data_IF_921859071365
#
_entry.id   IF_921859071365
#
_cell.length_a   1.000
_cell.length_b   1.000
_cell.length_c   1.000
_cell.angle_alpha   90.00
_cell.angle_beta   90.00
_cell.angle_gamma   90.00
#
_symmetry.space_group_name_H-M   'P 1'
#
loop_
_entity.id
_entity.type
_entity.pdbx_description
1 polymer ?
#
# COMPACT_ATOMS: atom_id res chain seq x y z
N UNK A 1 9.92 23.35 8.26
CA UNK A 1 10.40 22.54 6.95
C UNK A 1 10.87 21.33 7.92
N UNK A 2 11.24 21.31 8.91
CA UNK A 2 11.46 19.75 9.30
C UNK A 2 10.67 18.92 9.01
N UNK A 3 9.42 19.20 9.69
CA UNK A 3 8.46 18.08 9.84
C UNK A 3 7.98 17.36 8.32
N UNK A 4 8.20 18.55 6.90
CA UNK A 4 7.73 17.91 5.79
C UNK A 4 8.76 16.41 5.61
N UNK A 5 10.12 17.07 5.54
CA UNK A 5 11.18 16.19 5.05
C UNK A 5 11.61 14.87 6.29
N UNK A 6 11.01 15.18 7.92
CA UNK A 6 10.81 13.77 8.52
C UNK A 6 9.25 12.64 8.11
N UNK A 7 8.64 13.74 7.71
CA UNK A 7 7.18 12.55 6.74
C UNK A 7 7.56 11.90 5.72
N UNK A 8 8.34 12.45 4.91
CA UNK A 8 9.07 11.91 3.56
C UNK A 8 9.91 10.90 4.15
N UNK A 9 10.84 10.73 5.13
CA UNK A 9 12.25 9.94 5.61
C UNK A 9 11.27 8.51 6.17
N UNK A 10 9.93 8.84 7.10
CA UNK A 10 9.21 7.99 7.25
C UNK A 10 8.45 7.23 6.97
N UNK A 11 8.31 7.84 5.45
CA UNK A 11 7.08 7.18 4.04
C UNK A 11 8.52 6.32 3.83
N UNK A 12 9.59 6.76 3.80
CA UNK A 12 10.75 5.98 2.62
C UNK A 12 10.91 4.40 3.75
N UNK A 13 11.21 4.74 5.14
CA UNK A 13 11.15 3.59 5.57
C UNK A 13 9.73 2.86 5.86
N UNK A 14 8.86 3.10 5.92
CA UNK A 14 7.86 1.90 5.69
C UNK A 14 7.71 1.12 4.22
N UNK A 15 8.21 2.09 3.31
CA UNK A 15 8.43 0.98 2.03
C UNK A 15 9.72 0.26 2.26
N UNK A 16 10.46 0.33 2.72
CA UNK A 16 11.67 -0.57 2.81
C UNK A 16 10.88 -1.57 4.22
N UNK A 17 10.23 -1.17 5.34
CA UNK A 17 9.91 -2.32 5.78
C UNK A 17 8.75 -3.26 5.43
N UNK A 18 7.90 -2.56 4.23
CA UNK A 18 6.80 -3.21 3.44
C UNK A 18 7.72 -4.05 2.52
N UNK A 19 8.72 -3.89 1.53
CA UNK A 19 9.36 -4.27 0.86
C UNK A 19 10.26 -5.85 1.29
N UNK A 20 10.93 -5.50 2.97
CA UNK A 20 10.99 -6.55 3.20
C UNK A 20 10.11 -7.66 3.79
N UNK A 21 8.85 -7.16 4.65
CA UNK A 21 8.00 -7.77 4.81
C UNK A 21 7.82 -9.15 3.94
N UNK A 22 7.58 -8.17 2.69
CA UNK A 22 7.78 -8.99 1.04
C UNK A 22 8.54 -10.54 0.83
N UNK A 23 9.72 -9.80 1.18
CA UNK A 23 11.18 -10.40 1.04
C UNK A 23 11.41 -11.69 2.33
N UNK A 24 10.89 -11.48 3.09
CA UNK A 24 10.70 -12.87 4.63
C UNK A 24 9.69 -13.77 3.99
N UNK A 25 8.74 -13.63 3.23
CA UNK A 25 7.71 -15.29 2.77
C UNK A 25 6.81 -14.99 3.33
N UNK A 26 6.21 -14.49 3.22
CA UNK A 26 5.20 -14.89 3.38
C UNK A 26 4.07 -15.94 2.50
N UNK A 27 3.80 -16.72 3.63
CA UNK A 27 3.64 -18.54 2.90
C UNK A 27 1.73 -18.15 2.49
N UNK A 28 1.04 -16.91 2.42
CA UNK A 28 -0.11 -16.81 1.81
C UNK A 28 -0.46 -15.79 0.91
N UNK A 29 -0.96 -15.94 0.17
CA UNK A 29 -1.21 -15.07 -1.17
C UNK A 29 -2.51 -13.77 -0.38
N UNK A 30 -2.26 -13.47 0.42
CA UNK A 30 -3.52 -12.92 1.53
C UNK A 30 -2.89 -11.64 2.08
N UNK A 31 -1.59 -12.37 2.71
CA UNK A 31 -0.38 -11.72 3.28
C UNK A 31 0.27 -10.97 2.16
N UNK A 32 0.46 -10.85 1.16
CA UNK A 32 1.41 -10.46 -0.25
C UNK A 32 0.00 -9.13 -0.55
N UNK A 33 -1.07 -9.60 -0.76
CA UNK A 33 -2.08 -8.75 -0.68
C UNK A 33 -1.94 -7.49 0.07
N UNK A 34 -2.10 -8.06 1.27
CA UNK A 34 -2.17 -7.01 2.28
C UNK A 34 -0.64 -5.96 2.47
N UNK A 35 0.25 -6.46 2.09
CA UNK A 35 1.88 -5.56 1.66
C UNK A 35 1.61 -4.82 0.78
N UNK A 36 1.31 -5.21 -0.56
CA UNK A 36 0.99 -4.30 -1.91
C UNK A 36 -0.30 -3.35 -1.30
N UNK A 37 -1.45 -3.43 -0.61
CA UNK A 37 -2.16 -2.33 -0.15
C UNK A 37 -1.69 -1.34 0.47
N UNK A 38 -0.89 -1.69 1.84
CA UNK A 38 -0.31 -0.73 2.51
C UNK A 38 1.11 -0.01 1.65
N UNK A 39 1.21 -0.65 0.33
CA UNK A 39 2.34 0.35 -0.29
C UNK A 39 1.58 1.23 -1.19
N UNK A 40 0.12 0.58 -1.64
CA UNK A 40 -0.67 1.82 -2.09
C UNK A 40 -0.85 2.88 -0.91
N UNK A 41 -1.67 2.54 0.04
CA UNK A 41 -1.85 3.63 1.16
C UNK A 41 -0.26 4.47 1.14
N UNK A 42 0.50 4.01 1.36
CA UNK A 42 2.23 4.59 1.30
C UNK A 42 1.86 6.10 0.05
N UNK A 43 2.09 5.37 -1.18
CA UNK A 43 1.98 5.60 -2.52
C UNK A 43 0.89 7.08 -2.92
N UNK A 44 -0.27 7.02 -1.92
CA UNK A 44 -0.77 7.48 -2.12
C UNK A 44 -0.85 8.90 -1.11
N UNK A 45 -0.08 8.84 0.21
CA UNK A 45 0.21 10.07 0.46
C UNK A 45 1.54 10.55 0.12
N UNK A 46 2.19 10.03 -1.16
CA UNK A 46 3.32 10.12 -1.70
C UNK A 46 2.51 11.26 -3.11
N UNK A 47 1.72 11.85 -3.25
CA UNK A 47 0.25 11.79 -4.44
C UNK A 47 0.93 11.10 -5.56
N UNK A 48 1.13 9.81 -5.63
CA UNK A 48 1.53 8.90 -6.64
C UNK A 48 -0.01 8.07 -7.12
N UNK A 49 -0.66 8.57 -7.56
CA UNK A 49 -2.10 8.21 -7.97
C UNK A 49 -1.64 6.89 -8.87
N UNK A 50 -1.00 7.31 -9.61
CA UNK A 50 -1.26 6.17 -10.73
C UNK A 50 -0.13 4.67 -10.81
N UNK A 51 0.59 4.60 -9.44
CA UNK A 51 1.05 3.69 -9.27
C UNK A 51 0.24 2.77 -8.08
N UNK A 52 -0.66 4.04 -6.79
CA UNK A 52 -1.10 3.19 -6.14
C UNK A 52 -2.33 2.53 -6.88
N UNK A 53 -2.91 3.02 -7.73
CA UNK A 53 -4.02 2.19 -8.38
C UNK A 53 -3.54 1.18 -9.20
N UNK A 54 -2.81 0.69 -9.70
CA UNK A 54 -2.28 -0.47 -10.22
C UNK A 54 -1.71 -1.27 -8.92
N UNK A 55 -1.20 -1.17 -7.99
CA UNK A 55 -0.98 -2.19 -6.51
C UNK A 55 -2.49 -2.07 -6.08
N UNK A 56 -3.29 -2.01 -5.86
CA UNK A 56 -4.98 -2.10 -5.73
C UNK A 56 -5.26 -2.55 -6.30
N UNK A 57 -5.16 -2.67 -7.81
CA UNK A 57 -5.53 -3.60 -9.05
C UNK A 57 -4.41 -4.84 -8.74
N UNK A 58 -3.71 -5.13 -8.29
CA UNK A 58 -3.04 -6.06 -8.23
C UNK A 58 -3.37 -6.65 -6.72
N UNK A 59 -3.27 -6.37 -5.62
CA UNK A 59 -3.77 -6.78 -4.30
C UNK A 59 -5.65 -7.07 -4.71
N UNK A 60 -6.35 -6.47 -5.03
CA UNK A 60 -7.27 -7.34 -5.49
C UNK A 60 -7.58 -8.39 -6.20
N UNK A 61 -6.46 -9.04 -6.92
CA UNK A 61 -6.41 -9.79 -7.78
C UNK A 61 -5.62 -11.38 -6.76
N UNK A 62 -4.79 -10.79 -5.88
CA UNK A 62 -4.09 -11.14 -5.15
C UNK A 62 -5.22 -11.91 -3.52
N UNK A 63 -6.12 -10.87 -3.90
CA UNK A 63 -7.10 -11.49 -2.29
C UNK A 63 -7.87 -12.43 -3.15
N UNK A 64 -8.06 -13.78 -2.92
CA UNK A 64 -8.97 -14.70 -3.44
C UNK A 64 -10.25 -14.99 -2.23
N UNK A 65 -9.76 -14.22 -1.19
CA UNK A 65 -11.02 -14.24 -0.05
C UNK A 65 -11.52 -12.92 0.50
N UNK A 66 -11.50 -11.96 -0.48
CA UNK A 66 -12.40 -10.73 0.00
C UNK A 66 -11.96 -10.22 1.22
N UNK A 67 -11.04 -10.70 2.02
CA UNK A 67 -10.92 -10.36 2.97
C UNK A 67 -10.28 -8.67 3.37
N UNK A 68 -9.92 -7.92 2.18
CA UNK A 68 -9.48 -6.93 2.10
C UNK A 68 -10.09 -5.89 1.44
N UNK A 69 -11.61 -6.35 0.93
CA UNK A 69 -12.46 -5.59 -0.02
C UNK A 69 -12.85 -3.97 1.08
N UNK A 70 -12.88 -3.92 1.97
CA UNK A 70 -13.37 -2.62 2.74
C UNK A 70 -11.63 -1.32 2.63
N UNK A 71 -10.65 -2.32 2.82
CA UNK A 71 -9.16 -1.53 2.36
C UNK A 71 -9.20 -1.11 1.64
N UNK A 72 -9.36 -1.74 0.49
CA UNK A 72 -9.45 -1.70 -1.05
C UNK A 72 -10.42 -0.23 -1.18
N UNK A 73 -11.71 -0.64 -1.19
CA UNK A 73 -12.70 0.39 -0.86
C UNK A 73 -12.25 2.15 -0.43
N UNK A 74 -11.50 1.48 1.04
CA UNK A 74 -10.97 3.29 1.81
C UNK A 74 -9.75 3.62 0.82
N UNK A 75 -9.08 2.83 0.44
CA UNK A 75 -7.68 3.32 -0.24
C UNK A 75 -8.83 4.17 -1.65
N UNK A 76 -9.12 3.41 -2.18
CA UNK A 76 -9.84 3.90 -3.35
C UNK A 76 -10.61 5.67 -3.38
N UNK A 77 -10.64 5.50 -2.08
CA UNK A 77 -12.13 6.94 -1.99
C UNK A 77 -11.21 7.65 -1.20
N UNK A 78 -9.69 7.46 -0.87
CA UNK A 78 -8.31 8.47 -0.85
C UNK A 78 -8.01 8.84 -2.15
N UNK A 79 -7.27 7.93 -2.87
CA UNK A 79 -7.42 8.14 -3.91
C UNK A 79 -8.23 9.49 -4.85
N UNK A 80 -9.66 9.46 -4.76
CA UNK A 80 -10.47 10.22 -5.76
C UNK A 80 -10.39 11.73 -4.25
N UNK A 81 -9.86 11.46 -3.16
CA UNK A 81 -9.77 12.72 -2.52
C UNK A 81 -8.37 13.76 -2.87
N UNK A 82 -7.92 13.08 -3.02
CA UNK A 82 -6.18 13.94 -3.88
C UNK A 82 -6.90 14.08 -5.22
#
# INVERSE_FOLDING_TARGET
>A
LYGIIESQKNLTLAEKSFRKALSFGLSMSTDLAMAKLSLAGILIQKRRKREATILIGEAKKSDKHNMLGEQIRLLKTQIKKI
#
